data_IF_460612053412
#
_entry.id   IF_460612053412
#
_cell.length_a   1.000
_cell.length_b   1.000
_cell.length_c   1.000
_cell.angle_alpha   90.00
_cell.angle_beta   90.00
_cell.angle_gamma   90.00
#
_symmetry.space_group_name_H-M   'P 1'
#
loop_
_entity.id
_entity.type
_entity.pdbx_description
1 polymer ?
#
# COMPACT_ATOMS: atom_id res chain seq x y z
N UNK A 1 1.01 47.33 10.81
CA UNK A 1 0.99 45.93 10.57
C UNK A 1 0.50 44.82 11.33
N UNK A 2 -0.76 44.40 10.99
CA UNK A 2 -1.66 43.68 11.93
C UNK A 2 -1.32 42.55 11.96
N UNK A 3 -1.30 42.06 13.09
CA UNK A 3 -1.00 40.69 13.81
C UNK A 3 -2.02 39.63 13.17
N UNK A 4 -3.37 40.25 12.69
CA UNK A 4 -4.18 39.12 11.60
C UNK A 4 -3.33 38.80 10.05
N UNK A 5 -2.66 39.61 9.40
CA UNK A 5 -1.95 39.51 8.42
C UNK A 5 -1.40 38.48 8.38
N UNK A 6 0.06 38.47 9.56
CA UNK A 6 1.03 37.32 9.90
C UNK A 6 0.39 35.91 9.91
N UNK A 7 -1.12 36.02 11.05
CA UNK A 7 -1.40 34.28 10.95
C UNK A 7 -1.89 33.99 9.85
N UNK A 8 -2.64 34.73 8.79
CA UNK A 8 -3.12 33.95 7.78
C UNK A 8 -1.84 34.05 6.55
N UNK A 9 -1.16 34.75 6.74
CA UNK A 9 0.55 34.27 5.71
C UNK A 9 1.04 33.10 6.47
N UNK A 10 1.14 32.66 8.02
CA UNK A 10 1.45 31.63 8.38
C UNK A 10 0.50 30.41 8.21
N UNK A 11 -0.56 30.43 8.27
CA UNK A 11 -1.00 29.42 7.88
C UNK A 11 -1.20 28.97 5.78
N UNK A 12 -1.00 29.97 5.38
CA UNK A 12 -1.02 29.52 4.13
C UNK A 12 -0.08 28.94 3.69
N UNK A 13 1.11 29.02 4.14
CA UNK A 13 2.54 27.96 4.23
C UNK A 13 2.53 27.12 4.45
N UNK A 14 1.95 26.72 5.59
CA UNK A 14 1.99 25.93 6.28
C UNK A 14 1.00 25.25 5.71
N UNK A 15 -0.12 24.99 4.89
CA UNK A 15 -0.97 24.69 4.00
C UNK A 15 -0.17 23.76 2.35
N UNK A 16 0.70 25.06 2.22
CA UNK A 16 1.23 24.71 0.92
C UNK A 16 2.43 23.85 1.25
N UNK A 17 3.17 23.43 2.70
CA UNK A 17 3.69 22.57 3.07
C UNK A 17 3.27 21.28 3.26
N UNK A 18 2.08 21.41 3.48
CA UNK A 18 0.97 19.83 3.49
C UNK A 18 0.75 19.67 2.37
N UNK A 19 0.44 19.90 1.85
CA UNK A 19 0.22 19.74 -0.01
C UNK A 19 1.19 18.94 -1.11
N UNK A 20 2.71 19.46 -0.57
CA UNK A 20 3.99 19.26 -1.40
C UNK A 20 4.26 17.89 -0.71
N UNK A 21 3.87 17.60 0.70
CA UNK A 21 4.10 16.34 1.18
C UNK A 21 3.31 15.46 0.90
N UNK A 22 2.12 15.62 0.73
CA UNK A 22 0.89 14.86 0.09
C UNK A 22 1.34 14.35 -1.08
N UNK A 23 1.47 15.34 -2.39
CA UNK A 23 2.02 14.90 -3.53
C UNK A 23 3.34 13.98 -3.67
N UNK A 24 3.62 14.52 -3.03
CA UNK A 24 4.93 13.57 -2.75
C UNK A 24 4.76 12.16 -2.51
N UNK A 25 4.27 11.37 -1.40
CA UNK A 25 3.57 10.55 -0.80
C UNK A 25 2.70 10.07 -2.63
N UNK A 26 1.52 10.90 -2.65
CA UNK A 26 1.38 10.15 -3.91
C UNK A 26 1.92 9.80 -5.32
N UNK A 27 3.06 10.62 -5.66
CA UNK A 27 4.16 9.86 -6.38
C UNK A 27 5.15 8.88 -5.89
N UNK A 28 5.71 8.87 -4.43
CA UNK A 28 5.80 7.45 -4.54
C UNK A 28 4.78 6.49 -4.48
N UNK A 29 3.78 6.40 -4.23
CA UNK A 29 2.78 5.85 -4.11
C UNK A 29 2.69 4.65 -5.67
N UNK A 30 2.41 6.08 -6.39
CA UNK A 30 2.44 5.93 -8.43
C UNK A 30 3.51 4.80 -8.80
N UNK A 31 5.07 5.20 -8.36
CA UNK A 31 5.75 4.77 -8.05
C UNK A 31 5.71 3.21 -7.91
N UNK A 32 5.27 2.78 -6.70
CA UNK A 32 4.98 1.73 -6.08
C UNK A 32 4.04 0.56 -6.79
N UNK A 33 3.17 1.53 -7.53
CA UNK A 33 2.02 0.55 -8.08
C UNK A 33 2.66 0.18 -9.33
N UNK A 34 3.37 1.17 -9.74
CA UNK A 34 4.12 0.42 -11.49
C UNK A 34 5.33 -0.40 -11.17
N UNK A 35 5.79 -0.37 -9.88
CA UNK A 35 6.85 -1.31 -9.70
C UNK A 35 6.46 -2.48 -9.43
N UNK A 36 5.07 -2.78 -8.64
CA UNK A 36 4.22 -3.76 -8.72
C UNK A 36 3.63 -4.51 -10.04
N UNK A 37 3.05 -3.58 -10.69
CA UNK A 37 2.45 -3.88 -11.76
C UNK A 37 3.71 -4.40 -12.87
N UNK A 38 5.13 -4.35 -12.94
CA UNK A 38 5.96 -4.82 -13.64
C UNK A 38 6.74 -5.96 -13.13
N UNK A 39 5.97 -6.06 -11.52
CA UNK A 39 6.57 -7.59 -10.79
C UNK A 39 5.21 -8.77 -11.19
N UNK A 40 4.35 -8.53 -11.39
CA UNK A 40 3.59 -9.43 -11.65
C UNK A 40 3.33 -9.64 -13.10
N UNK A 41 3.88 -8.87 -14.39
CA UNK A 41 3.95 -8.69 -15.74
C UNK A 41 5.04 -9.84 -16.20
N UNK A 42 6.42 -9.43 -14.69
CA UNK A 42 7.21 -10.59 -15.07
C UNK A 42 7.13 -12.23 -15.38
N UNK A 43 6.29 -12.11 -13.56
CA UNK A 43 5.91 -13.47 -13.44
C UNK A 43 5.22 -14.18 -14.78
N UNK A 44 4.43 -12.87 -14.86
CA UNK A 44 2.95 -13.97 -15.73
C UNK A 44 3.38 -14.07 -17.46
N UNK A 45 4.34 -13.15 -18.06
CA UNK A 45 4.99 -13.29 -19.25
C UNK A 45 6.51 -13.89 -19.25
N UNK A 46 7.10 -14.46 -17.91
CA UNK A 46 8.07 -15.07 -17.83
C UNK A 46 9.38 -14.18 -18.47
N UNK A 47 9.61 -12.54 -18.21
CA UNK A 47 9.74 -11.87 -18.45
C UNK A 47 11.51 -12.00 -17.20
N UNK A 48 12.42 -12.33 -17.27
CA UNK A 48 13.46 -12.31 -16.68
C UNK A 48 14.58 -11.10 -16.23
N UNK A 49 14.27 -10.19 -17.43
CA UNK A 49 14.56 -8.98 -17.65
C UNK A 49 13.86 -7.86 -16.69
N UNK A 50 12.89 -7.97 -17.00
CA UNK A 50 11.67 -6.79 -16.31
C UNK A 50 11.96 -7.38 -14.68
N UNK A 51 11.20 -9.04 -14.60
CA UNK A 51 11.83 -8.97 -13.12
C UNK A 51 13.17 -8.45 -12.42
N UNK A 52 13.73 -8.56 -12.91
CA UNK A 52 15.28 -8.07 -12.46
C UNK A 52 15.38 -6.35 -12.11
N UNK A 53 14.91 -5.43 -13.83
CA UNK A 53 14.42 -4.25 -13.34
C UNK A 53 13.84 -3.76 -12.45
N UNK A 54 12.70 -4.53 -11.93
CA UNK A 54 12.22 -4.48 -10.87
C UNK A 54 12.53 -4.63 -9.58
N UNK A 55 13.68 -5.32 -9.08
CA UNK A 55 14.43 -5.84 -8.06
C UNK A 55 15.77 -4.59 -7.52
N UNK A 56 15.82 -3.98 -8.82
CA UNK A 56 17.20 -2.85 -8.98
C UNK A 56 16.29 -1.61 -9.05
N UNK A 57 15.20 -1.47 -9.14
CA UNK A 57 14.71 -0.15 -8.76
C UNK A 57 14.14 0.33 -7.65
N UNK A 58 14.48 -0.23 -6.60
CA UNK A 58 13.96 -0.24 -5.19
C UNK A 58 14.22 0.93 -4.48
N UNK A 59 15.65 1.32 -4.27
CA UNK A 59 16.25 2.24 -3.98
C UNK A 59 16.01 3.60 -4.49
N UNK A 60 14.78 3.68 -5.26
CA UNK A 60 14.47 4.86 -5.09
C UNK A 60 13.17 5.43 -4.69
N UNK A 61 11.96 4.22 -4.41
CA UNK A 61 11.40 4.20 -3.32
C UNK A 61 11.70 4.45 -1.88
N UNK A 62 12.82 4.09 -1.38
CA UNK A 62 13.62 3.96 0.11
C UNK A 62 13.97 5.73 -0.03
N UNK A 63 14.50 6.07 -1.25
CA UNK A 63 15.44 7.62 -1.61
C UNK A 63 13.93 8.47 -1.57
N UNK A 64 12.62 8.34 -1.36
CA UNK A 64 11.79 8.73 -1.85
C UNK A 64 10.73 8.93 -0.25
N UNK A 65 11.12 7.72 0.38
CA UNK A 65 10.76 7.65 1.73
C UNK A 65 11.18 8.69 2.70
N UNK A 66 12.46 8.63 2.88
CA UNK A 66 13.55 9.76 3.51
C UNK A 66 13.59 10.69 2.90
N UNK A 67 12.94 11.27 2.28
CA UNK A 67 13.34 12.64 1.56
C UNK A 67 11.79 13.64 1.89
N UNK A 68 10.51 12.40 1.98
CA UNK A 68 9.25 12.51 2.69
C UNK A 68 9.63 12.54 4.25
N UNK A 69 10.32 11.52 4.34
CA UNK A 69 9.86 11.43 6.42
C UNK A 69 10.98 12.95 7.05
N UNK A 70 12.22 13.47 5.88
CA UNK A 70 12.84 14.36 6.15
C UNK A 70 12.21 15.91 6.00
N UNK A 71 11.19 16.03 5.21
CA UNK A 71 10.10 17.23 5.07
C UNK A 71 9.45 16.98 6.52
N UNK A 72 8.43 15.62 6.30
CA UNK A 72 7.79 16.01 7.66
C UNK A 72 8.35 16.25 9.23
N UNK A 73 9.62 16.34 9.31
CA UNK A 73 10.62 16.10 10.21
C UNK A 73 10.40 18.16 10.53
N UNK A 74 10.70 18.54 9.34
CA UNK A 74 11.07 19.63 9.55
C UNK A 74 10.21 20.45 9.64
N UNK A 75 8.91 20.28 9.11
CA UNK A 75 7.39 20.92 9.02
C UNK A 75 7.48 20.85 10.74
N UNK A 76 7.17 19.58 11.24
CA UNK A 76 6.91 19.40 12.80
C UNK A 76 8.06 20.75 13.69
N UNK A 77 9.18 20.92 13.34
CA UNK A 77 10.12 21.35 13.98
C UNK A 77 9.78 23.34 13.82
N UNK A 78 9.45 23.13 12.78
CA UNK A 78 9.28 24.99 12.23
C UNK A 78 7.86 25.69 12.62
N UNK A 79 6.43 24.80 12.58
CA UNK A 79 5.68 25.48 12.34
C UNK A 79 4.23 24.87 13.88
N UNK A 80 5.18 23.64 14.75
CA UNK A 80 4.23 23.21 15.76
C UNK A 80 3.01 23.22 15.33
N UNK A 81 2.32 22.23 14.32
CA UNK A 81 0.67 22.18 14.13
C UNK A 81 0.18 21.85 14.97
N UNK A 82 -1.29 22.08 14.96
CA UNK A 82 -2.29 21.80 15.83
C UNK A 82 -2.73 20.58 15.22
N UNK A 83 -3.73 20.14 16.73
CA UNK A 83 -4.05 18.24 16.64
C UNK A 83 -4.10 18.27 15.44
N UNK A 84 -5.02 18.51 14.56
CA UNK A 84 -5.75 18.16 13.08
C UNK A 84 -4.75 17.84 12.19
N UNK A 85 -3.69 18.92 12.05
CA UNK A 85 -2.91 18.81 11.18
C UNK A 85 -1.37 18.14 11.59
N UNK A 86 -1.26 18.22 12.82
CA UNK A 86 -0.33 16.69 13.42
C UNK A 86 -0.69 15.38 13.30
N UNK A 87 -1.80 15.38 13.54
CA UNK A 87 -2.54 13.61 12.59
C UNK A 87 -2.36 13.86 11.36
N UNK A 88 -2.44 14.62 10.26
CA UNK A 88 -2.32 14.70 8.72
C UNK A 88 -0.68 14.03 8.72
N UNK A 89 -0.06 14.95 9.25
CA UNK A 89 1.54 14.39 9.16
C UNK A 89 2.05 12.99 9.71
N UNK A 90 1.71 12.87 10.72
CA UNK A 90 1.64 11.68 11.48
C UNK A 90 1.36 10.08 10.51
N UNK A 91 -0.25 10.77 9.98
CA UNK A 91 -0.33 9.60 8.84
C UNK A 91 0.13 9.90 8.00
N UNK A 92 0.93 10.45 7.57
CA UNK A 92 1.95 11.00 5.94
C UNK A 92 3.06 9.80 6.86
N UNK A 93 3.76 9.90 7.56
CA UNK A 93 5.01 9.54 8.05
C UNK A 93 4.66 7.43 8.02
N UNK A 94 3.45 7.41 8.48
CA UNK A 94 3.05 5.97 8.44
C UNK A 94 2.87 5.51 7.34
N UNK A 95 2.07 6.22 6.00
CA UNK A 95 1.98 5.78 5.07
C UNK A 95 3.04 5.73 3.98
N UNK A 96 4.14 5.80 4.32
CA UNK A 96 5.58 6.15 3.16
C UNK A 96 5.99 4.91 3.92
N UNK A 97 6.17 4.58 5.29
CA UNK A 97 6.66 3.01 5.59
C UNK A 97 6.02 1.95 5.26
N UNK A 98 4.78 2.00 5.43
CA UNK A 98 3.91 1.17 4.22
C UNK A 98 3.84 0.39 3.00
N UNK A 99 4.44 1.96 2.47
CA UNK A 99 4.63 2.45 1.03
C UNK A 99 6.24 1.68 0.23
N UNK A 100 7.11 2.31 1.11
CA UNK A 100 8.34 1.50 1.42
C UNK A 100 8.19 0.18 1.35
N UNK A 101 7.09 -0.87 2.23
CA UNK A 101 7.59 -2.34 2.57
C UNK A 101 6.58 -2.74 1.33
N UNK A 102 5.37 -2.38 0.82
CA UNK A 102 5.16 -2.94 -0.08
C UNK A 102 5.98 -2.52 -1.95
N UNK A 103 6.51 -1.55 -1.60
CA UNK A 103 8.05 -1.31 -2.96
C UNK A 103 8.92 -2.79 -2.57
N UNK A 104 8.99 -3.20 -0.80
CA UNK A 104 10.28 -4.28 -0.57
C UNK A 104 9.38 -5.67 -1.29
N UNK A 105 8.04 -5.81 -1.09
CA UNK A 105 7.67 -6.95 -1.29
C UNK A 105 7.54 -7.04 -2.91
N UNK A 106 7.10 -6.05 -3.50
CA UNK A 106 7.52 -5.78 -5.16
C UNK A 106 8.54 -6.16 -5.50
N UNK A 107 9.75 -5.83 -4.92
CA UNK A 107 10.91 -6.13 -4.96
C UNK A 107 11.54 -7.70 -5.24
N UNK A 108 11.33 -7.70 -3.90
CA UNK A 108 10.53 -9.85 -4.20
C UNK A 108 9.92 -10.49 -5.11
N UNK A 109 8.90 -9.86 -4.87
CA UNK A 109 8.25 -10.76 -6.17
C UNK A 109 9.13 -10.25 -7.93
N UNK A 110 9.48 -9.41 -7.93
CA UNK A 110 10.48 -9.31 -9.05
C UNK A 110 11.68 -10.39 -9.06
N UNK A 111 12.48 -10.13 -8.51
CA UNK A 111 13.90 -11.21 -7.77
C UNK A 111 13.07 -12.60 -8.07
N UNK A 112 12.00 -13.14 -7.39
CA UNK A 112 11.48 -14.45 -7.62
C UNK A 112 10.88 -14.47 -9.19
N UNK A 113 10.07 -13.80 -9.98
CA UNK A 113 10.13 -13.47 -11.35
C UNK A 113 11.41 -14.24 -11.77
N UNK A 114 12.04 -13.41 -11.67
CA UNK A 114 13.38 -13.31 -12.56
C UNK A 114 13.98 -14.35 -12.28
N UNK A 115 13.81 -15.45 -10.79
CA UNK A 115 14.07 -17.04 -11.07
C UNK A 115 13.49 -18.23 -12.03
N UNK A 116 12.07 -17.64 -11.62
CA UNK A 116 10.93 -18.34 -12.17
C UNK A 116 10.87 -18.65 -13.75
N UNK A 117 11.39 -17.64 -14.43
CA UNK A 117 11.60 -16.94 -16.16
C UNK A 117 12.47 -18.61 -16.82
N UNK A 118 13.78 -18.71 -15.39
CA UNK A 118 14.58 -19.49 -16.23
C UNK A 118 14.00 -21.46 -15.72
N UNK A 119 13.11 -21.81 -15.36
CA UNK A 119 12.21 -22.85 -15.19
C UNK A 119 11.36 -22.92 -16.27
N UNK A 120 10.75 -24.50 -16.25
CA UNK A 120 9.63 -24.96 -16.85
C UNK A 120 8.45 -24.24 -16.55
N UNK A 121 7.60 -23.73 -17.06
CA UNK A 121 6.37 -22.90 -16.69
C UNK A 121 4.93 -23.88 -16.85
N UNK A 122 4.16 -23.56 -16.07
CA UNK A 122 3.18 -24.37 -15.74
C UNK A 122 1.84 -23.66 -17.11
N UNK A 123 1.25 -25.02 -17.30
CA UNK A 123 0.13 -24.97 -18.67
C UNK A 123 -0.62 -23.58 -17.82
N UNK A 124 -1.14 -23.02 -17.25
CA UNK A 124 -2.05 -22.00 -16.47
C UNK A 124 -1.16 -20.86 -16.70
N UNK A 125 -0.12 -20.68 -16.53
CA UNK A 125 0.98 -19.31 -16.29
C UNK A 125 0.49 -18.41 -15.23
N UNK A 126 0.18 -19.25 -14.12
CA UNK A 126 0.17 -18.93 -13.10
C UNK A 126 -1.43 -18.10 -12.85
N UNK A 127 -2.39 -18.42 -12.83
CA UNK A 127 -3.38 -17.72 -13.44
C UNK A 127 -3.91 -17.08 -11.95
N UNK A 128 -3.99 -18.17 -11.16
CA UNK A 128 -4.52 -17.73 -9.91
C UNK A 128 -3.69 -16.44 -9.10
N UNK A 129 -2.45 -17.06 -9.09
CA UNK A 129 -1.43 -15.33 -8.48
C UNK A 129 -1.26 -14.33 -9.81
N UNK A 130 -1.59 -14.46 -10.77
CA UNK A 130 -1.84 -13.00 -11.40
C UNK A 130 -3.51 -12.66 -11.11
N UNK A 131 -4.55 -13.50 -10.66
CA UNK A 131 -5.58 -13.01 -10.49
C UNK A 131 -5.58 -12.14 -8.93
N UNK A 132 -4.68 -12.55 -7.89
CA UNK A 132 -4.34 -12.42 -6.45
C UNK A 132 -3.52 -11.17 -6.75
N UNK A 133 -2.26 -11.15 -7.62
CA UNK A 133 -1.88 -9.56 -7.93
C UNK A 133 -2.80 -8.77 -8.44
N UNK A 134 -3.55 -8.78 -9.06
CA UNK A 134 -4.81 -7.84 -9.35
C UNK A 134 -5.27 -7.22 -8.78
N UNK A 135 -6.25 -8.39 -7.61
CA UNK A 135 -6.51 -7.48 -6.58
C UNK A 135 -6.10 -6.68 -5.41
N UNK A 136 -4.69 -7.42 -5.58
CA UNK A 136 -4.18 -6.76 -4.48
C UNK A 136 -3.40 -5.26 -4.99
N UNK A 137 -3.25 -4.88 -6.38
CA UNK A 137 -2.81 -3.98 -7.00
C UNK A 137 -4.14 -2.81 -6.82
N UNK A 138 -5.02 -3.49 -7.13
CA UNK A 138 -6.25 -2.70 -7.33
C UNK A 138 -6.13 -2.19 -5.80
N UNK A 139 -6.24 -2.73 -4.62
CA UNK A 139 -6.32 -2.19 -2.90
C UNK A 139 -5.15 -0.97 -3.05
N UNK A 140 -4.17 -1.62 -3.16
CA UNK A 140 -3.32 -0.47 -3.26
C UNK A 140 -3.59 0.91 -4.05
N UNK A 141 -4.01 0.67 -4.99
CA UNK A 141 -4.62 2.08 -5.88
C UNK A 141 -5.89 3.16 -5.29
N UNK A 142 -6.69 1.61 -4.58
CA UNK A 142 -8.16 2.19 -4.15
C UNK A 142 -7.46 3.16 -2.57
N UNK A 143 -6.92 2.52 -1.99
CA UNK A 143 -5.97 2.95 -0.87
C UNK A 143 -5.43 4.46 -0.81
N UNK A 144 -4.64 4.36 -1.86
CA UNK A 144 -3.95 5.43 -2.17
C UNK A 144 -4.96 6.62 -3.05
N UNK A 145 -6.26 6.26 -3.76
CA UNK A 145 -7.41 7.15 -3.83
C UNK A 145 -7.77 7.83 -2.96
N UNK A 146 -7.93 6.64 -2.02
CA UNK A 146 -8.92 7.19 -0.81
C UNK A 146 -8.50 7.83 0.45
N UNK A 147 -6.77 7.90 0.08
CA UNK A 147 -5.98 8.87 0.95
C UNK A 147 -5.92 10.67 -0.27
N UNK A 148 -5.65 10.39 -0.89
CA UNK A 148 -5.49 11.62 -2.13
C UNK A 148 -6.85 12.75 -1.91
N UNK A 149 -8.00 11.61 -1.51
CA UNK A 149 -9.48 12.53 -1.39
C UNK A 149 -9.61 12.41 -0.18
N UNK A 150 -8.82 12.23 1.11
CA UNK A 150 -9.71 11.67 2.34
C UNK A 150 -10.29 11.09 2.68
N UNK A 151 -10.99 10.64 1.74
CA UNK A 151 -12.13 9.81 1.46
C UNK A 151 -12.05 8.45 2.53
N UNK A 152 -12.83 8.38 4.16
CA UNK A 152 -12.91 7.43 5.10
C UNK A 152 -13.98 6.45 4.42
N UNK A 153 -15.35 6.77 4.12
CA UNK A 153 -15.70 5.62 3.69
C UNK A 153 -15.23 4.32 2.41
N UNK A 154 -14.20 5.38 1.27
CA UNK A 154 -13.31 4.38 0.23
C UNK A 154 -12.65 3.70 1.07
N UNK A 155 -11.72 3.85 1.98
CA UNK A 155 -10.77 3.72 2.79
C UNK A 155 -11.44 2.48 3.68
N UNK A 156 -12.77 2.51 4.09
CA UNK A 156 -13.55 1.74 4.70
C UNK A 156 -13.41 0.42 3.87
N UNK A 157 -14.12 0.55 2.94
CA UNK A 157 -14.78 -0.30 1.62
C UNK A 157 -13.39 -1.46 1.19
N UNK A 158 -12.18 -0.27 0.70
CA UNK A 158 -11.13 -0.95 0.83
C UNK A 158 -9.97 -1.66 1.78
N UNK A 159 -10.28 -1.56 2.69
CA UNK A 159 -10.03 -2.69 3.86
C UNK A 159 -10.69 -3.57 4.09
N UNK A 160 -11.98 -3.73 3.86
CA UNK A 160 -12.75 -4.96 3.48
C UNK A 160 -12.36 -5.95 2.74
N UNK A 161 -11.88 -5.69 1.58
CA UNK A 161 -11.40 -6.10 0.77
C UNK A 161 -10.19 -7.08 0.97
N UNK A 162 -9.49 -6.77 1.89
CA UNK A 162 -8.36 -7.66 2.67
C UNK A 162 -8.50 -8.86 2.96
N UNK A 163 -9.91 -9.30 3.22
CA UNK A 163 -10.56 -10.39 3.87
C UNK A 163 -10.78 -11.29 2.36
N UNK A 164 -10.82 -11.30 1.07
CA UNK A 164 -10.80 -11.82 -0.05
C UNK A 164 -9.88 -12.09 -0.62
N UNK A 165 -8.53 -11.12 0.07
CA UNK A 165 -6.82 -11.44 -0.65
C UNK A 165 -6.40 -12.95 0.73
N UNK A 166 -6.66 -12.87 1.99
CA UNK A 166 -6.68 -13.83 2.51
C UNK A 166 -7.16 -15.15 2.20
N UNK A 167 -8.36 -15.22 1.73
CA UNK A 167 -9.47 -16.26 1.48
C UNK A 167 -7.92 -16.80 -0.15
N UNK A 168 -8.21 -16.53 -0.76
CA UNK A 168 -7.48 -16.54 -2.39
C UNK A 168 -5.66 -16.87 -1.78
N UNK A 169 -4.98 -16.17 -1.12
CA UNK A 169 -4.05 -16.52 -0.45
C UNK A 169 -3.94 -18.00 0.04
N UNK A 170 -5.11 -18.47 1.27
CA UNK A 170 -5.22 -19.52 1.75
C UNK A 170 -5.09 -20.99 0.36
N UNK A 171 -5.79 -20.47 -0.66
CA UNK A 171 -6.79 -21.39 -1.46
C UNK A 171 -5.38 -21.40 -2.33
N UNK A 172 -4.76 -21.15 -2.92
CA UNK A 172 -3.42 -20.57 -3.63
C UNK A 172 -2.04 -21.79 -2.56
N UNK A 173 -2.41 -21.65 -1.46
CA UNK A 173 -1.17 -22.48 -0.90
C UNK A 173 -1.70 -23.57 -0.77
N UNK A 174 -2.75 -23.74 -0.14
CA UNK A 174 -3.21 -25.36 -0.28
C UNK A 174 -3.16 -26.38 -1.86
N UNK A 175 -2.99 -25.28 -3.10
CA UNK A 175 -3.10 -26.16 -3.90
C UNK A 175 -1.65 -26.25 -4.22
N UNK A 176 -0.61 -25.30 -3.85
CA UNK A 176 0.75 -25.39 -4.05
C UNK A 176 1.23 -26.92 -2.89
N UNK A 177 0.83 -27.19 -2.31
CA UNK A 177 0.70 -28.22 -1.41
C UNK A 177 0.51 -29.10 -2.10
N UNK A 178 -1.08 -29.65 -2.23
CA UNK A 178 -1.40 -30.70 -3.27
C UNK A 178 -0.29 -30.67 -4.55
N UNK A 179 -0.01 -29.97 -5.46
CA UNK A 179 0.78 -30.00 -6.47
C UNK A 179 2.27 -30.50 -6.04
N UNK A 180 2.99 -30.20 -4.59
CA UNK A 180 3.93 -30.60 -4.01
C UNK A 180 3.79 -32.36 -3.91
N UNK A 181 2.77 -32.53 -3.62
CA UNK A 181 2.12 -34.36 -2.74
C UNK A 181 2.16 -34.80 -4.48
N UNK A 182 1.54 -34.04 -5.40
CA UNK A 182 1.42 -34.98 -7.06
C UNK A 182 2.42 -35.46 -7.83
N UNK A 183 3.53 -34.63 -7.64
CA UNK A 183 4.55 -34.80 -8.30
C UNK A 183 6.13 -33.60 -7.65
N UNK A 184 6.56 -34.85 -6.91
CA UNK A 184 7.98 -34.03 -6.50
C UNK A 184 8.76 -33.05 -7.18
N UNK A 185 8.84 -33.37 -8.36
CA UNK A 185 9.61 -32.56 -9.18
C UNK A 185 8.80 -31.14 -9.64
N UNK A 186 7.90 -30.78 -8.78
CA UNK A 186 7.00 -29.29 -8.33
C UNK A 186 7.48 -28.86 -7.24
N UNK A 187 8.18 -29.60 -6.59
CA UNK A 187 8.54 -28.95 -5.11
C UNK A 187 9.17 -27.34 -5.42
N UNK A 188 10.67 -27.28 -5.66
CA UNK A 188 11.13 -26.14 -6.22
C UNK A 188 9.92 -25.01 -6.26
N UNK A 189 9.53 -25.02 -7.53
CA UNK A 189 8.47 -24.35 -7.81
C UNK A 189 7.28 -23.72 -7.41
N UNK A 190 6.71 -24.70 -6.84
CA UNK A 190 5.86 -24.12 -5.79
C UNK A 190 5.97 -23.44 -4.63
N UNK A 191 7.33 -24.18 -3.87
CA UNK A 191 8.13 -23.08 -2.97
C UNK A 191 8.08 -21.32 -3.02
N UNK A 192 8.91 -21.31 -4.39
CA UNK A 192 8.85 -19.82 -5.20
C UNK A 192 7.33 -19.25 -5.13
N UNK A 193 6.19 -19.99 -5.69
CA UNK A 193 4.90 -19.36 -5.81
C UNK A 193 4.83 -18.96 -4.27
N UNK A 194 4.58 -19.91 -3.60
CA UNK A 194 4.47 -19.68 -2.47
C UNK A 194 5.06 -18.40 -1.51
N UNK A 195 5.98 -18.09 -2.15
CA UNK A 195 7.13 -16.97 -1.47
C UNK A 195 6.07 -15.65 -1.95
N UNK A 196 6.05 -15.87 -3.37
CA UNK A 196 5.51 -14.60 -4.00
C UNK A 196 4.06 -14.33 -3.64
N UNK A 197 3.19 -15.62 -2.97
CA UNK A 197 1.62 -15.38 -3.01
C UNK A 197 1.83 -14.72 -1.36
N UNK A 198 2.47 -15.00 -0.54
CA UNK A 198 2.70 -14.86 0.73
C UNK A 198 3.25 -13.10 0.65
N UNK A 199 4.27 -12.41 -0.37
CA UNK A 199 4.48 -11.61 -0.57
C UNK A 199 3.37 -10.28 -1.40
N UNK A 200 2.51 -11.05 -1.57
CA UNK A 200 1.07 -10.44 -2.64
C UNK A 200 0.11 -9.88 -1.21
N UNK A 201 -0.42 -11.03 0.16
CA UNK A 201 -0.94 -11.28 1.16
C UNK A 201 -0.30 -9.88 1.69
N UNK A 202 0.71 -9.92 2.22
CA UNK A 202 1.95 -8.73 3.06
C UNK A 202 1.02 -6.81 2.14
N UNK A 203 1.61 -7.24 0.98
CA UNK A 203 0.92 -6.01 -0.49
C UNK A 203 -0.68 -5.40 0.54
N UNK A 204 -1.33 -6.57 0.50
CA UNK A 204 -2.91 -6.38 0.94
C UNK A 204 -2.70 -5.54 2.06
N UNK A 205 -2.13 -6.24 3.03
CA UNK A 205 -2.11 -5.99 4.53
C UNK A 205 -1.27 -4.27 4.56
N UNK A 206 -0.50 -3.97 4.07
CA UNK A 206 -0.12 -2.57 3.87
C UNK A 206 -1.20 -1.55 3.39
N UNK A 207 -1.83 -1.97 2.15
CA UNK A 207 -2.52 -1.23 1.74
C UNK A 207 -3.98 -1.14 2.63
N UNK A 208 -4.19 -2.20 3.47
CA UNK A 208 -5.02 -1.60 4.45
C UNK A 208 -4.68 -1.02 6.02
N UNK A 209 -3.54 -1.01 5.90
CA UNK A 209 -2.83 -0.41 7.06
C UNK A 209 -3.11 1.31 6.43
N UNK A 210 -2.69 1.20 5.37
CA UNK A 210 -2.82 2.52 4.86
C UNK A 210 -4.58 3.52 4.55
N UNK A 211 -5.49 2.31 4.45
CA UNK A 211 -7.06 2.68 4.43
C UNK A 211 -7.22 3.59 5.84
N UNK A 212 -6.50 1.98 7.17
CA UNK A 212 -6.86 2.80 8.28
C UNK A 212 -6.03 4.07 8.68
N UNK A 213 -5.11 4.60 7.98
CA UNK A 213 -4.57 6.14 8.62
C UNK A 213 -5.15 7.38 7.95
N UNK A 214 -6.17 6.99 6.69
CA UNK A 214 -7.35 8.03 6.45
C UNK A 214 -8.05 8.20 7.48
N UNK A 215 -8.70 6.92 7.57
CA UNK A 215 -9.91 7.10 8.52
C UNK A 215 -9.34 7.48 10.05
N UNK A 216 -7.90 7.53 10.05
CA UNK A 216 -7.40 7.94 11.49
C UNK A 216 -7.10 9.76 11.24
N UNK A 217 -6.85 9.97 9.68
CA UNK A 217 -6.85 11.36 9.41
C UNK A 217 -7.80 12.26 9.59
N UNK A 218 -9.39 11.48 9.57
CA UNK A 218 -10.53 12.44 8.94
C UNK A 218 -11.20 12.09 10.07
N UNK A 219 -11.18 11.25 11.07
CA UNK A 219 -12.36 11.22 12.42
C UNK A 219 -11.36 11.08 13.70
N UNK A 220 -10.03 11.35 13.42
CA UNK A 220 -9.55 11.45 14.83
C UNK A 220 -9.19 10.13 15.81
N UNK A 221 -9.59 9.20 15.16
CA UNK A 221 -9.74 7.71 16.01
C UNK A 221 -8.89 6.59 15.38
N UNK A 222 -8.22 6.25 16.17
CA UNK A 222 -7.22 4.69 16.09
C UNK A 222 -8.29 3.36 16.00
N UNK A 223 -7.95 3.06 14.60
CA UNK A 223 -9.00 1.73 14.92
C UNK A 223 -8.17 0.99 14.62
N UNK A 224 -6.63 0.36 14.47
CA UNK A 224 -5.93 -0.60 13.87
C UNK A 224 -6.54 -1.74 14.65
N UNK A 225 -7.08 -1.90 16.15
CA UNK A 225 -7.58 -3.05 17.06
C UNK A 225 -9.21 -2.46 17.40
N UNK A 226 -9.72 -1.92 16.77
CA UNK A 226 -11.31 -1.97 16.05
C UNK A 226 -11.89 -2.95 14.91
N UNK A 227 -13.08 -3.41 15.17
CA UNK A 227 -13.63 -4.36 14.14
C UNK A 227 -14.11 -3.34 13.10
N UNK A 228 -13.72 -3.65 11.53
CA UNK A 228 -14.50 -2.92 10.38
C UNK A 228 -15.99 -2.26 10.32
N UNK A 229 -16.70 -3.79 11.31
CA UNK A 229 -18.04 -3.25 11.41
C UNK A 229 -18.26 -2.43 12.36
N UNK A 230 -17.62 -2.38 13.55
CA UNK A 230 -18.09 -1.24 14.60
C UNK A 230 -17.33 0.25 14.01
N UNK A 231 -16.29 0.12 13.32
CA UNK A 231 -15.55 1.23 12.65
C UNK A 231 -16.89 1.82 11.60
N UNK A 232 -17.48 1.14 10.53
CA UNK A 232 -18.60 0.95 10.00
C UNK A 232 -19.87 2.14 10.67
N UNK A 233 -20.14 1.60 11.70
CA UNK A 233 -21.27 2.04 12.55
C UNK A 233 -20.78 3.43 12.74
N UNK A 234 -19.62 3.85 13.28
CA UNK A 234 -19.26 4.81 14.12
C UNK A 234 -19.04 6.24 12.52
N UNK A 235 -18.66 5.50 11.26
CA UNK A 235 -18.65 6.48 10.71
C UNK A 235 -19.85 6.96 9.77
N UNK A 236 -20.82 6.11 9.69
CA UNK A 236 -22.17 5.96 9.69
C UNK A 236 -23.12 7.25 10.58
N UNK A 237 -22.95 6.91 11.86
CA UNK A 237 -23.12 7.86 12.99
C UNK A 237 -22.73 9.58 12.89
N UNK A 238 -21.76 9.55 12.97
CA UNK A 238 -20.35 10.74 12.50
C UNK A 238 -21.46 11.59 11.34
N UNK A 239 -21.01 10.82 9.85
CA UNK A 239 -22.25 11.93 8.79
C UNK A 239 -23.52 11.67 9.18
N UNK A 240 -24.31 10.93 9.89
CA UNK A 240 -25.58 11.63 10.35
C UNK A 240 -25.60 13.01 11.10
N UNK A 241 -25.13 12.62 11.74
CA UNK A 241 -24.97 13.89 12.80
C UNK A 241 -24.54 15.10 12.20
N UNK A 242 -23.67 15.24 11.07
CA UNK A 242 -23.07 16.53 10.79
C UNK A 242 -24.42 16.78 9.57
N UNK A 243 -25.60 16.25 9.22
CA UNK A 243 -26.85 16.61 8.27
C UNK A 243 -27.77 16.84 9.19
N UNK A 244 -27.95 17.01 10.51
CA UNK A 244 -28.94 17.78 10.84
C UNK A 244 -28.49 19.14 11.71
#
# INVERSE_FOLDING_TARGET
>A
METADLTHHISRRFNEDLEKVRNQVLQMGGFVEQQLHKAITALVEGDSELGESVATDDYKVNGMEVSIDEECSRILAIRAPAAGDLRVIVAIIKTITDLERIGDEGEKIGYIASRLATMERPADKYREVKHLGRQVAQMVHDALDAFARMDSQAALKTAKEDKMVDEEYESIHRQCITFMMEDPRTIRRALEIMWIVRALERIGDHAKNICEYVIYMVHGKDIRHTSLEDVARQIDAAHASSRG
#
